data_IF_209823131033
#
_entry.id   IF_209823131033
#
_cell.length_a   1.000
_cell.length_b   1.000
_cell.length_c   1.000
_cell.angle_alpha   90.00
_cell.angle_beta   90.00
_cell.angle_gamma   90.00
#
_symmetry.space_group_name_H-M   'P 1'
#
loop_
_entity.id
_entity.type
_entity.pdbx_description
1 polymer ?
#
# COMPACT_ATOMS: atom_id res chain seq x y z
N UNK A 1 -3.11 8.43 -17.53
CA UNK A 1 -4.02 7.79 -17.52
C UNK A 1 -3.72 6.55 -18.54
N UNK A 2 -4.07 6.46 -19.68
CA UNK A 2 -3.55 5.43 -20.54
C UNK A 2 -2.13 4.73 -20.30
N UNK A 3 -0.88 5.74 -20.44
CA UNK A 3 0.21 5.44 -20.26
C UNK A 3 0.86 5.05 -19.40
N UNK A 4 0.11 5.07 -18.10
CA UNK A 4 0.61 4.67 -16.66
C UNK A 4 -0.35 3.27 -16.57
N UNK A 5 -1.74 3.20 -17.35
CA UNK A 5 -1.74 1.89 -17.26
C UNK A 5 -1.14 0.88 -18.47
N UNK A 6 -0.84 1.39 -19.35
CA UNK A 6 0.07 1.02 -19.94
C UNK A 6 1.86 -0.07 -19.32
N UNK A 7 2.39 0.80 -18.45
CA UNK A 7 2.99 0.45 -17.97
C UNK A 7 3.43 -0.82 -16.41
N UNK A 8 1.64 -0.17 -15.77
CA UNK A 8 1.45 -1.40 -15.16
C UNK A 8 1.69 -2.88 -15.94
N UNK A 9 0.39 -3.33 -17.57
CA UNK A 9 0.38 -3.88 -17.76
C UNK A 9 1.64 -4.72 -18.24
N UNK A 10 2.96 -3.69 -19.25
CA UNK A 10 4.27 -3.98 -19.14
C UNK A 10 4.70 -4.61 -18.08
N UNK A 11 4.82 -4.35 -16.82
CA UNK A 11 5.54 -4.87 -15.65
C UNK A 11 5.42 -6.08 -15.36
N UNK A 12 3.87 -6.77 -15.93
CA UNK A 12 3.30 -7.81 -15.23
C UNK A 12 4.46 -9.29 -16.57
N UNK A 13 4.74 -9.37 -17.61
CA UNK A 13 4.97 -9.71 -18.05
C UNK A 13 6.55 -9.72 -18.04
N UNK A 14 7.34 -8.46 -17.60
CA UNK A 14 8.69 -8.47 -17.15
C UNK A 14 8.87 -9.44 -16.23
N UNK A 15 8.21 -9.37 -15.05
CA UNK A 15 7.69 -9.62 -14.12
C UNK A 15 8.02 -11.12 -13.81
N UNK A 16 7.52 -11.88 -14.53
CA UNK A 16 7.13 -12.88 -14.99
C UNK A 16 8.32 -13.83 -15.76
N UNK A 17 9.26 -13.08 -16.28
CA UNK A 17 10.14 -13.11 -17.20
C UNK A 17 11.75 -13.55 -15.99
N UNK A 18 11.56 -12.22 -14.99
CA UNK A 18 12.65 -12.30 -14.15
C UNK A 18 12.82 -12.56 -12.94
N UNK A 19 11.41 -13.11 -12.82
CA UNK A 19 11.13 -14.25 -11.41
C UNK A 19 12.11 -15.43 -11.25
N UNK A 20 12.67 -15.79 -12.34
CA UNK A 20 13.12 -17.27 -11.91
C UNK A 20 14.99 -16.77 -11.78
N UNK A 21 15.32 -15.44 -11.51
CA UNK A 21 16.37 -14.61 -11.17
C UNK A 21 16.26 -14.27 -9.71
N UNK A 22 17.11 -14.96 -9.17
CA UNK A 22 16.25 -14.77 -7.39
C UNK A 22 17.85 -13.32 -7.29
N UNK A 23 18.84 -13.08 -7.78
CA UNK A 23 19.35 -12.22 -8.02
C UNK A 23 18.69 -10.68 -8.33
N UNK A 24 17.88 -10.82 -9.12
CA UNK A 24 17.13 -9.92 -9.80
C UNK A 24 16.06 -9.49 -8.80
N UNK A 25 15.31 -10.62 -8.08
CA UNK A 25 14.10 -10.30 -7.29
C UNK A 25 14.49 -9.59 -5.67
N UNK A 26 15.84 -10.00 -5.24
CA UNK A 26 16.58 -9.56 -4.17
C UNK A 26 16.98 -7.74 -4.96
N UNK A 27 17.33 -7.82 -5.50
CA UNK A 27 17.98 -6.39 -6.21
C UNK A 27 16.22 -5.52 -6.59
N UNK A 28 15.57 -5.75 -7.08
CA UNK A 28 14.17 -5.12 -6.88
C UNK A 28 13.72 -4.93 -5.55
N UNK A 29 13.72 -6.25 -4.83
CA UNK A 29 13.10 -5.70 -3.11
C UNK A 29 14.07 -4.97 -2.38
N UNK A 30 15.23 -4.82 -2.11
CA UNK A 30 16.11 -3.60 -2.15
C UNK A 30 15.94 -2.24 -2.71
N UNK A 31 16.08 -2.38 -4.11
CA UNK A 31 15.59 -0.68 -4.89
C UNK A 31 14.43 -0.44 -4.25
N UNK A 32 12.99 -1.48 -4.41
CA UNK A 32 11.75 -0.72 -3.76
C UNK A 32 11.72 -0.34 -2.12
N UNK A 33 12.59 -1.03 -1.21
CA UNK A 33 12.68 -0.48 -0.09
C UNK A 33 13.34 0.82 -0.01
N UNK A 34 14.42 1.22 -0.72
CA UNK A 34 15.33 2.73 -0.83
C UNK A 34 14.29 3.40 -1.21
N UNK A 35 13.38 3.11 -2.49
CA UNK A 35 12.52 4.19 -3.17
C UNK A 35 11.60 4.62 -2.13
N UNK A 36 10.93 3.59 -1.50
CA UNK A 36 10.03 3.72 -0.50
C UNK A 36 10.33 5.07 0.71
N UNK A 37 11.72 4.59 1.08
CA UNK A 37 12.46 5.41 1.88
C UNK A 37 12.82 6.66 1.40
N UNK A 38 12.80 7.11 0.30
CA UNK A 38 13.41 7.95 -1.13
C UNK A 38 11.80 9.06 -0.68
N UNK A 39 11.23 8.18 -1.20
CA UNK A 39 9.66 8.92 -1.76
C UNK A 39 9.23 9.36 -0.39
N UNK A 40 9.14 8.67 1.07
CA UNK A 40 8.62 8.81 2.02
C UNK A 40 8.84 10.34 2.70
N UNK A 41 10.31 10.11 2.61
CA UNK A 41 10.99 11.39 2.74
C UNK A 41 10.83 12.75 1.68
N UNK A 42 10.88 12.09 0.71
CA UNK A 42 10.36 13.62 -0.35
C UNK A 42 9.36 13.82 -0.15
N UNK A 43 8.35 13.32 0.20
CA UNK A 43 7.06 13.08 0.73
C UNK A 43 7.25 14.51 2.01
N UNK A 44 7.62 13.98 2.93
CA UNK A 44 7.90 14.39 4.40
C UNK A 44 7.92 16.17 4.07
N UNK A 45 9.22 16.07 3.05
CA UNK A 45 9.95 17.60 2.70
C UNK A 45 8.52 18.66 2.02
N UNK A 46 7.99 17.91 1.12
CA UNK A 46 7.12 18.51 0.15
C UNK A 46 5.88 18.98 1.03
N UNK A 47 5.69 18.09 2.22
CA UNK A 47 4.22 18.47 2.67
C UNK A 47 4.93 19.41 4.12
N UNK A 48 6.12 19.15 4.93
CA UNK A 48 6.53 20.40 5.91
C UNK A 48 7.06 21.58 5.19
N UNK A 49 7.37 21.87 3.65
CA UNK A 49 7.19 23.73 3.23
C UNK A 49 6.31 24.11 2.96
N UNK A 50 4.90 22.99 3.13
CA UNK A 50 3.94 24.15 3.03
C UNK A 50 3.23 24.50 4.29
N UNK A 51 3.35 25.98 4.64
CA UNK A 51 2.84 26.70 5.79
C UNK A 51 1.41 26.02 5.97
N UNK A 52 0.75 26.16 5.12
CA UNK A 52 -1.11 25.97 4.73
C UNK A 52 -1.15 24.43 5.54
N UNK A 53 -0.45 23.31 5.17
CA UNK A 53 -0.29 21.72 6.05
C UNK A 53 -0.07 22.06 7.16
N UNK A 54 1.37 22.35 7.32
CA UNK A 54 1.82 22.54 8.81
C UNK A 54 0.93 23.24 9.99
N UNK A 55 0.65 24.37 9.22
CA UNK A 55 -0.36 24.82 10.49
C UNK A 55 -1.90 24.38 10.95
N UNK A 56 -2.62 23.44 9.74
CA UNK A 56 -3.38 22.73 9.59
C UNK A 56 -3.23 20.94 10.27
N UNK A 57 -1.72 20.74 10.45
CA UNK A 57 -1.55 19.34 10.82
C UNK A 57 -2.11 18.75 11.73
N UNK A 58 -2.63 19.38 13.11
CA UNK A 58 -3.33 19.27 13.53
C UNK A 58 -4.87 18.38 13.43
N UNK A 59 -5.13 19.50 12.79
CA UNK A 59 -6.58 19.21 12.68
C UNK A 59 -6.65 17.98 11.34
N UNK A 60 -5.85 17.98 10.17
CA UNK A 60 -5.66 17.35 9.06
C UNK A 60 -5.26 15.57 9.79
N UNK A 61 -4.18 15.60 10.89
CA UNK A 61 -3.83 14.80 11.60
C UNK A 61 -5.20 13.98 12.39
N UNK A 62 -5.37 14.91 13.05
CA UNK A 62 -6.98 14.18 13.55
C UNK A 62 -7.97 13.68 12.68
N UNK A 63 -8.42 13.65 11.71
CA UNK A 63 -9.25 13.47 10.62
C UNK A 63 -8.57 12.50 9.79
N UNK A 64 -7.10 12.30 10.16
CA UNK A 64 -7.00 10.92 9.54
C UNK A 64 -6.66 9.50 10.47
N UNK A 65 -6.49 10.52 11.34
CA UNK A 65 -6.19 9.58 12.47
C UNK A 65 -7.57 8.72 12.75
N UNK A 66 -8.66 9.31 12.45
CA UNK A 66 -9.87 8.83 12.47
C UNK A 66 -10.39 8.16 11.34
N UNK A 67 -10.05 8.63 10.03
CA UNK A 67 -10.56 7.83 9.38
C UNK A 67 -9.80 6.28 8.58
N UNK A 68 -8.31 6.59 9.31
CA UNK A 68 -7.12 5.57 9.10
C UNK A 68 -7.94 4.12 10.27
N UNK A 69 -8.20 4.67 11.23
CA UNK A 69 -8.79 3.44 12.63
C UNK A 69 -10.00 3.04 12.13
N UNK A 70 -11.18 4.15 11.43
CA UNK A 70 -11.91 3.34 10.70
C UNK A 70 -12.21 2.49 9.40
N UNK A 71 -10.82 3.20 8.85
CA UNK A 71 -10.39 2.01 7.78
C UNK A 71 -10.61 0.81 8.40
N UNK A 72 -9.50 0.43 9.02
CA UNK A 72 -8.79 -0.59 9.66
C UNK A 72 -9.89 -1.24 10.05
N UNK A 73 -10.54 -0.53 11.42
CA UNK A 73 -12.15 -1.57 12.01
C UNK A 73 -12.76 -2.01 10.70
N UNK A 74 -13.09 -1.31 10.38
CA UNK A 74 -14.07 -1.65 9.08
C UNK A 74 -13.42 -3.08 8.21
N UNK A 75 -11.90 -2.86 7.81
CA UNK A 75 -11.37 -3.98 7.07
C UNK A 75 -11.27 -5.43 7.50
N UNK A 76 -11.27 -4.98 8.75
CA UNK A 76 -11.03 -6.14 10.11
C UNK A 76 -12.27 -6.87 10.16
N UNK A 77 -13.28 -6.32 10.52
CA UNK A 77 -14.67 -6.14 11.06
C UNK A 77 -15.56 -7.44 9.54
N UNK A 78 -15.09 -6.57 8.01
CA UNK A 78 -14.99 -7.26 6.99
C UNK A 78 -14.34 -8.53 6.45
N UNK A 79 -13.19 -8.91 7.19
CA UNK A 79 -12.58 -9.98 6.63
C UNK A 79 -13.19 -10.88 7.89
N UNK A 80 -13.43 -10.25 9.08
CA UNK A 80 -14.35 -11.36 10.57
C UNK A 80 -15.25 -12.08 10.18
N UNK A 81 -16.16 -10.82 9.01
CA UNK A 81 -17.63 -11.07 8.54
C UNK A 81 -17.43 -12.11 7.15
N UNK A 82 -16.50 -12.34 6.75
CA UNK A 82 -16.53 -13.25 5.68
C UNK A 82 -16.07 -14.30 5.74
N UNK A 83 -14.74 -14.04 6.55
CA UNK A 83 -14.76 -15.22 7.54
C UNK A 83 -15.66 -16.53 8.46
N UNK A 84 -16.60 -15.38 9.17
CA UNK A 84 -17.66 -16.17 9.45
C UNK A 84 -18.87 -16.48 9.21
N UNK A 85 -18.90 -15.92 8.02
CA UNK A 85 -20.15 -16.04 7.15
C UNK A 85 -20.17 -17.28 5.68
N UNK A 86 -18.89 -16.73 5.21
CA UNK A 86 -18.45 -17.52 4.10
C UNK A 86 -17.38 -18.59 3.79
N UNK A 87 -16.85 -18.68 4.54
CA UNK A 87 -15.44 -19.28 4.90
C UNK A 87 -15.43 -20.74 5.86
N UNK A 88 -16.59 -19.94 6.90
CA UNK A 88 -17.29 -21.37 7.75
C UNK A 88 -17.48 -22.61 7.23
N UNK A 89 -18.59 -22.42 5.85
CA UNK A 89 -18.87 -23.94 5.08
C UNK A 89 -17.49 -24.58 4.70
N UNK A 90 -16.47 -24.19 4.32
CA UNK A 90 -15.07 -24.25 4.02
C UNK A 90 -14.12 -24.85 4.45
N UNK A 91 -13.87 -25.01 6.00
CA UNK A 91 -13.06 -24.94 7.15
C UNK A 91 -13.00 -26.34 8.19
N UNK A 92 -14.43 -27.44 7.51
CA UNK A 92 -14.55 -28.24 8.56
C UNK A 92 -14.37 -29.77 7.65
N UNK A 93 -13.09 -29.57 6.68
CA UNK A 93 -11.97 -30.34 6.12
C UNK A 93 -10.75 -30.41 6.02
N UNK A 94 -10.40 -30.16 6.36
CA UNK A 94 -9.04 -30.77 6.79
C UNK A 94 -8.37 -30.75 8.17
#
# INVERSE_FOLDING_TARGET
MLTEVGFIALGIPLGLVLRKREAVVKAVDKLTMWAIYTLLFLLGVSLGTDQNIVSQAAGIGAKALLISTGCVAGSAAAAWFLGRFILRGGFDER
#
